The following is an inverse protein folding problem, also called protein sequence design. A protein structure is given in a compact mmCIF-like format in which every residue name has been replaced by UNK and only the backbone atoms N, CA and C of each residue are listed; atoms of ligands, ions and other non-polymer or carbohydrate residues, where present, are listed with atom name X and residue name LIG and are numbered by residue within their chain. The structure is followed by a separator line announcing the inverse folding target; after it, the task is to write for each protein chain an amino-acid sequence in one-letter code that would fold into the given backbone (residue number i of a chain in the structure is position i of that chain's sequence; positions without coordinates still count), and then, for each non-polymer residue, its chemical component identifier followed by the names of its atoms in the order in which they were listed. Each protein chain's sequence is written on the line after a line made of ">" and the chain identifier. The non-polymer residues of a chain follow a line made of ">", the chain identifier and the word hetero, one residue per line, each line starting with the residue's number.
data_IF_539663037077
#
_entry.id   IF_539663037077
#
_cell.length_a   1.000
_cell.length_b   1.000
_cell.length_c   1.000
_cell.angle_alpha   90.00
_cell.angle_beta   90.00
_cell.angle_gamma   90.00
#
_symmetry.space_group_name_H-M   'P 1'
#
loop_
_entity.id
_entity.type
_entity.pdbx_description
1 polymer ?
#
# COMPACT_ATOMS: atom_id res chain seq x y z
N UNK A 1 36.96 -62.94 -35.22
CA UNK A 1 35.75 -63.62 -35.04
C UNK A 1 34.77 -62.86 -33.37
N UNK A 2 34.13 -62.23 -34.10
CA UNK A 2 32.64 -62.36 -33.28
C UNK A 2 32.79 -61.86 -32.21
N UNK A 3 32.50 -60.22 -31.77
CA UNK A 3 30.74 -59.86 -31.35
C UNK A 3 30.75 -59.52 -29.49
N UNK A 4 30.10 -58.45 -29.26
CA UNK A 4 29.86 -58.16 -27.78
C UNK A 4 31.07 -57.55 -27.01
N UNK A 5 31.26 -56.31 -27.40
CA UNK A 5 30.53 -55.65 -26.01
C UNK A 5 30.48 -54.11 -26.34
N UNK A 6 29.48 -54.30 -27.43
CA UNK A 6 28.78 -52.71 -28.04
C UNK A 6 27.93 -52.31 -27.21
N UNK A 7 27.98 -52.21 -25.79
CA UNK A 7 26.75 -51.41 -24.93
C UNK A 7 26.96 -50.51 -23.64
N UNK A 8 26.40 -49.48 -23.43
CA UNK A 8 26.80 -48.58 -22.25
C UNK A 8 27.46 -47.93 -22.37
N UNK A 9 27.45 -46.60 -23.06
CA UNK A 9 27.86 -45.28 -22.91
C UNK A 9 27.06 -44.32 -23.55
N UNK A 10 25.90 -44.92 -24.24
CA UNK A 10 24.75 -44.04 -24.83
C UNK A 10 23.58 -43.81 -23.92
N UNK A 11 23.27 -44.62 -22.43
CA UNK A 11 22.37 -44.42 -21.66
C UNK A 11 22.91 -43.94 -20.77
N UNK A 12 23.82 -43.73 -20.39
CA UNK A 12 24.14 -42.64 -18.95
C UNK A 12 23.91 -41.55 -18.60
N UNK A 13 24.37 -41.25 -19.77
CA UNK A 13 23.85 -39.43 -19.83
C UNK A 13 22.52 -38.79 -19.91
N UNK A 14 21.59 -39.29 -20.39
CA UNK A 14 20.26 -39.15 -20.10
C UNK A 14 19.44 -39.44 -19.02
N UNK A 15 20.11 -40.47 -18.35
CA UNK A 15 20.60 -40.72 -16.82
C UNK A 15 20.48 -40.05 -15.47
N UNK A 16 21.66 -39.30 -16.24
CA UNK A 16 22.13 -38.80 -15.26
C UNK A 16 21.46 -37.07 -15.23
N UNK A 17 20.97 -36.87 -16.84
CA UNK A 17 20.15 -35.69 -16.53
C UNK A 17 18.76 -35.80 -15.97
N UNK A 18 18.42 -36.89 -16.49
CA UNK A 18 16.69 -37.13 -15.39
C UNK A 18 17.29 -37.42 -14.08
N UNK A 19 18.42 -37.69 -13.21
CA UNK A 19 18.66 -37.99 -12.37
C UNK A 19 18.94 -36.17 -11.71
N UNK A 20 19.32 -35.45 -12.57
CA UNK A 20 19.95 -34.04 -11.87
C UNK A 20 18.38 -33.11 -12.04
N UNK A 21 17.65 -33.47 -12.88
CA UNK A 21 16.17 -32.93 -13.10
C UNK A 21 15.25 -33.28 -11.79
N UNK A 22 15.25 -34.47 -11.38
CA UNK A 22 14.73 -35.02 -10.30
C UNK A 22 15.05 -34.27 -9.30
N UNK A 23 16.62 -34.06 -8.78
CA UNK A 23 17.24 -33.74 -7.48
C UNK A 23 17.07 -32.18 -7.54
N UNK A 24 16.83 -31.39 -8.66
CA UNK A 24 15.93 -29.94 -8.66
C UNK A 24 14.94 -30.09 -8.51
N UNK A 25 14.32 -30.67 -9.15
CA UNK A 25 12.66 -30.45 -9.07
C UNK A 25 12.26 -30.74 -6.87
N UNK A 26 13.17 -32.00 -6.72
CA UNK A 26 13.08 -32.22 -5.06
C UNK A 26 13.42 -31.45 -4.35
N UNK A 27 14.50 -30.61 -4.31
CA UNK A 27 15.17 -29.51 -4.00
C UNK A 27 14.36 -28.09 -4.28
N UNK A 28 13.45 -27.76 -5.26
CA UNK A 28 12.90 -26.83 -5.48
C UNK A 28 11.74 -27.02 -4.70
N UNK A 29 10.72 -28.41 -4.53
CA UNK A 29 10.00 -29.02 -3.87
C UNK A 29 9.94 -28.75 -2.11
N UNK A 30 11.14 -28.91 -1.78
CA UNK A 30 12.03 -28.84 -0.68
C UNK A 30 12.28 -27.02 -0.24
N UNK A 31 12.48 -26.42 -0.87
CA UNK A 31 12.61 -24.55 -0.98
C UNK A 31 11.22 -24.71 -0.69
N UNK A 32 10.60 -24.68 -1.59
CA UNK A 32 9.05 -24.79 -1.81
C UNK A 32 8.41 -24.75 -0.65
N UNK A 33 8.27 -26.22 0.23
CA UNK A 33 7.48 -26.65 1.10
C UNK A 33 8.75 -26.51 2.17
N UNK A 34 10.09 -26.09 2.15
CA UNK A 34 10.33 -25.71 3.04
C UNK A 34 10.46 -24.50 3.63
N UNK A 35 9.95 -23.75 2.33
CA UNK A 35 9.61 -22.09 2.87
C UNK A 35 7.47 -22.59 3.39
N UNK A 36 7.12 -22.98 3.15
CA UNK A 36 5.84 -23.68 3.55
C UNK A 36 5.72 -24.36 4.99
N UNK A 37 6.69 -25.25 5.24
CA UNK A 37 6.80 -25.82 6.75
C UNK A 37 7.24 -25.21 7.93
N UNK A 38 8.02 -24.12 7.82
CA UNK A 38 8.94 -23.74 9.02
C UNK A 38 8.25 -22.82 9.87
N UNK A 39 7.52 -22.32 10.04
CA UNK A 39 6.11 -21.39 10.93
C UNK A 39 5.25 -21.96 11.48
N UNK A 40 6.27 -22.29 12.87
CA UNK A 40 5.38 -22.64 14.15
C UNK A 40 5.32 -21.42 14.92
N UNK A 41 6.75 -20.71 14.69
CA UNK A 41 6.53 -19.66 15.31
C UNK A 41 6.65 -18.42 14.33
N UNK A 42 5.55 -17.74 14.60
CA UNK A 42 4.79 -16.57 13.63
C UNK A 42 5.66 -15.53 12.98
N UNK A 43 6.81 -15.33 13.81
CA UNK A 43 7.67 -14.51 12.68
C UNK A 43 7.68 -13.40 11.74
N UNK A 44 6.31 -12.63 11.91
CA UNK A 44 5.71 -11.78 11.18
C UNK A 44 7.02 -10.17 11.17
N UNK A 45 7.61 -10.03 11.76
CA UNK A 45 8.50 -9.70 11.65
C UNK A 45 10.10 -9.21 11.28
N UNK A 46 9.92 -10.60 10.68
CA UNK A 46 10.93 -11.42 10.20
C UNK A 46 11.74 -10.19 8.97
N UNK A 47 13.44 -10.31 9.27
CA UNK A 47 14.00 -9.18 8.79
C UNK A 47 13.74 -7.78 9.28
N UNK A 48 13.38 -7.23 10.90
CA UNK A 48 13.23 -5.97 11.44
C UNK A 48 14.45 -5.34 11.70
N UNK A 49 14.91 -4.64 11.74
CA UNK A 49 16.38 -4.08 12.30
C UNK A 49 16.31 -3.00 12.87
N UNK A 50 15.93 -3.08 14.18
CA UNK A 50 16.39 -2.19 15.79
C UNK A 50 17.37 -1.45 15.66
N UNK A 51 18.14 -1.73 15.41
CA UNK A 51 19.42 -0.88 15.36
C UNK A 51 19.52 0.30 14.52
N UNK A 52 18.85 0.05 13.24
CA UNK A 52 18.99 1.22 12.44
C UNK A 52 17.62 1.60 12.06
N UNK A 53 16.87 1.42 12.68
CA UNK A 53 15.12 1.86 12.45
C UNK A 53 14.51 2.04 14.20
N UNK A 54 13.92 3.20 13.98
CA UNK A 54 12.60 2.96 15.40
C UNK A 54 11.46 2.15 15.10
N UNK A 55 11.24 1.24 16.27
CA UNK A 55 9.81 0.85 16.63
C UNK A 55 8.60 1.62 16.48
N UNK A 56 7.69 1.31 15.88
CA UNK A 56 6.55 2.52 15.78
C UNK A 56 5.19 0.96 16.55
N UNK A 57 4.23 1.56 17.07
CA UNK A 57 3.15 1.14 17.41
C UNK A 57 2.41 1.96 17.18
N UNK A 58 0.91 1.64 16.32
CA UNK A 58 -0.55 2.28 16.33
C UNK A 58 -1.52 1.76 17.02
N UNK A 59 -2.28 3.12 17.54
CA UNK A 59 -3.38 2.74 17.55
C UNK A 59 -4.65 3.27 16.98
N UNK A 60 -5.81 2.66 16.60
CA UNK A 60 -6.64 3.36 16.21
C UNK A 60 -8.23 2.67 16.95
N UNK A 61 -9.01 4.02 17.25
CA UNK A 61 -10.12 3.57 17.97
C UNK A 61 -11.34 3.66 16.95
N UNK A 62 -11.23 3.70 16.13
CA UNK A 62 -12.54 4.12 15.20
C UNK A 62 -12.71 5.79 14.71
N UNK A 63 -11.72 6.27 15.53
CA UNK A 63 -12.01 8.07 14.98
C UNK A 63 -10.69 8.36 15.07
N UNK A 64 -9.58 8.23 15.92
CA UNK A 64 -8.18 8.76 15.58
C UNK A 64 -7.02 7.63 15.72
N UNK A 65 -5.88 7.91 14.86
CA UNK A 65 -4.87 7.33 14.67
C UNK A 65 -4.34 7.66 16.03
N UNK A 66 -3.24 7.06 17.08
CA UNK A 66 -2.43 7.72 17.84
C UNK A 66 -1.20 6.89 17.35
N UNK A 67 0.21 7.19 17.17
CA UNK A 67 0.85 6.53 17.10
C UNK A 67 2.15 6.36 18.12
N UNK A 68 2.77 5.59 19.25
CA UNK A 68 3.89 5.83 19.96
C UNK A 68 5.39 4.83 19.26
N UNK A 69 6.24 5.76 19.27
CA UNK A 69 7.49 5.90 18.87
C UNK A 69 8.04 4.99 19.94
N UNK A 70 8.79 3.85 19.43
CA UNK A 70 9.73 3.06 20.78
C UNK A 70 11.62 3.66 20.12
N UNK A 71 12.25 3.89 21.17
CA UNK A 71 13.69 4.58 20.25
C UNK A 71 15.18 3.67 20.88
N UNK A 72 14.60 3.05 22.36
CA UNK A 72 15.25 2.44 23.06
C UNK A 72 15.57 0.95 22.38
N UNK A 73 16.90 0.64 21.64
CA UNK A 73 17.14 -0.48 21.08
C UNK A 73 17.01 -2.05 21.87
N UNK A 74 16.88 -1.96 23.00
CA UNK A 74 17.26 -2.75 23.86
C UNK A 74 15.43 -3.31 23.94
N UNK A 75 14.94 -2.30 24.30
CA UNK A 75 13.40 -2.56 24.99
C UNK A 75 12.98 -3.20 23.49
N UNK A 76 13.58 -2.53 22.24
CA UNK A 76 12.85 -2.90 20.33
C UNK A 76 13.09 -4.24 20.18
N UNK A 77 14.64 -4.75 20.66
CA UNK A 77 15.03 -6.04 20.46
C UNK A 77 14.02 -6.80 20.99
N UNK A 78 13.47 -7.02 22.51
CA UNK A 78 13.01 -7.62 23.21
C UNK A 78 11.48 -7.64 22.53
N UNK A 79 11.09 -6.29 22.15
CA UNK A 79 9.36 -6.55 21.77
C UNK A 79 9.73 -7.36 20.16
N UNK A 80 10.27 -6.88 19.55
CA UNK A 80 10.36 -8.06 18.35
C UNK A 80 10.55 -9.19 18.51
N UNK A 81 11.14 -9.72 19.45
CA UNK A 81 11.66 -11.03 19.81
C UNK A 81 10.09 -11.70 20.27
N UNK A 82 9.76 -10.89 21.54
CA UNK A 82 8.00 -11.50 21.69
C UNK A 82 7.01 -11.82 20.79
N UNK A 83 6.69 -10.63 19.71
CA UNK A 83 6.16 -10.44 18.57
C UNK A 83 6.63 -12.13 17.99
N UNK A 84 7.66 -12.35 16.97
CA UNK A 84 7.90 -13.41 16.45
C UNK A 84 7.71 -14.54 17.32
N UNK A 85 7.94 -14.59 18.23
CA UNK A 85 7.25 -16.04 19.18
C UNK A 85 6.31 -16.35 19.11
N UNK A 86 5.12 -15.13 18.81
CA UNK A 86 3.62 -15.52 18.84
C UNK A 86 3.14 -16.53 18.29
N UNK A 87 2.62 -17.85 18.50
CA UNK A 87 2.19 -18.58 17.87
C UNK A 87 1.05 -18.24 16.50
N UNK A 88 1.45 -18.30 15.46
CA UNK A 88 0.22 -17.75 14.39
C UNK A 88 0.37 -19.24 13.21
N UNK A 89 -0.87 -18.65 12.52
CA UNK A 89 -1.12 -19.70 11.73
C UNK A 89 -1.55 -18.73 10.80
N UNK A 90 -1.50 -19.59 9.05
CA UNK A 90 -1.61 -18.69 7.89
C UNK A 90 -3.31 -18.67 8.18
N UNK A 91 -3.99 -17.99 7.37
CA UNK A 91 -5.43 -17.13 7.71
C UNK A 91 -5.72 -16.75 5.91
N UNK A 92 -6.72 -17.02 5.79
CA UNK A 92 -7.40 -16.70 4.51
C UNK A 92 -7.64 -15.40 4.08
N UNK A 93 -8.00 -14.88 2.97
CA UNK A 93 -8.21 -13.50 2.79
C UNK A 93 -9.71 -12.69 3.74
N UNK A 94 -10.33 -13.86 3.76
CA UNK A 94 -11.88 -13.46 4.36
C UNK A 94 -11.80 -13.26 5.90
N UNK A 95 -10.76 -13.73 6.39
CA UNK A 95 -10.57 -12.75 7.76
C UNK A 95 -10.32 -11.12 7.68
N UNK A 96 -9.93 -10.73 6.99
CA UNK A 96 -9.94 -9.65 7.08
C UNK A 96 -10.79 -8.45 6.95
N UNK A 97 -11.93 -8.90 7.03
CA UNK A 97 -13.91 -8.79 6.42
C UNK A 97 -13.99 -8.79 8.30
N UNK A 98 -13.49 -9.89 8.75
CA UNK A 98 -13.88 -10.11 10.37
C UNK A 98 -12.94 -9.31 11.34
N UNK A 99 -12.26 -8.41 10.94
CA UNK A 99 -11.57 -7.22 12.08
C UNK A 99 -12.27 -5.97 12.36
N UNK A 100 -12.30 -5.71 13.83
CA UNK A 100 -12.90 -4.45 14.15
C UNK A 100 -12.10 -3.58 15.12
N UNK A 101 -12.82 -2.43 15.55
CA UNK A 101 -12.17 -1.49 16.01
C UNK A 101 -12.18 -2.28 17.56
N UNK A 102 -10.70 -2.11 18.13
CA UNK A 102 -9.67 -1.03 17.79
C UNK A 102 -8.57 -2.20 16.96
N UNK A 103 -8.43 -0.84 16.05
CA UNK A 103 -6.81 -2.01 15.19
C UNK A 103 -5.57 -1.27 15.74
N UNK A 104 -5.10 -2.36 15.87
CA UNK A 104 -3.58 -1.56 16.11
C UNK A 104 -2.47 -1.59 15.02
N UNK A 105 -1.12 -1.26 14.72
CA UNK A 105 -0.17 -1.40 13.48
C UNK A 105 1.06 -1.42 14.03
N UNK A 106 1.76 -1.81 13.20
CA UNK A 106 2.95 -1.94 13.43
C UNK A 106 3.97 -1.67 12.23
N UNK A 107 4.86 -0.32 13.07
CA UNK A 107 6.20 -0.05 11.29
C UNK A 107 7.19 -0.03 12.06
N UNK A 108 8.11 -0.82 11.07
CA UNK A 108 9.72 -1.10 11.48
C UNK A 108 10.63 -1.15 10.21
N UNK A 109 11.71 -0.56 9.54
CA UNK A 109 12.05 -1.13 8.45
C UNK A 109 12.97 -2.17 8.70
N UNK A 110 13.57 -2.63 8.08
CA UNK A 110 15.08 -3.89 7.49
C UNK A 110 16.26 -2.85 7.76
N UNK A 111 17.23 -3.35 7.45
CA UNK A 111 18.40 -2.66 7.07
C UNK A 111 18.68 -2.27 6.04
N UNK A 112 18.08 -2.05 4.93
CA UNK A 112 18.24 -1.77 3.40
C UNK A 112 16.95 -0.38 4.10
N UNK A 113 16.59 -0.18 4.68
CA UNK A 113 15.65 0.93 5.22
C UNK A 113 14.13 0.61 4.56
N UNK A 114 14.20 -0.80 4.30
CA UNK A 114 12.31 -0.68 3.45
C UNK A 114 11.49 -1.01 4.80
N UNK A 115 9.97 -0.84 3.96
CA UNK A 115 9.28 -0.81 5.69
C UNK A 115 8.73 -2.41 5.91
N UNK A 116 8.07 -2.91 6.95
CA UNK A 116 8.29 -4.15 7.25
C UNK A 116 7.03 -3.15 7.87
N UNK A 117 5.67 -3.49 7.53
CA UNK A 117 4.26 -2.48 8.33
C UNK A 117 3.38 -4.10 8.19
N UNK A 118 2.63 -4.07 9.46
CA UNK A 118 1.89 -5.24 9.60
C UNK A 118 0.20 -4.39 10.59
N UNK A 119 -0.61 -5.08 10.16
CA UNK A 119 -2.16 -4.14 10.77
C UNK A 119 -2.84 -5.61 11.14
N UNK A 120 -3.68 -5.47 12.77
CA UNK A 120 -4.09 -6.32 13.05
C UNK A 120 -5.45 -5.57 13.82
N UNK A 121 -6.07 -6.64 14.16
CA UNK A 121 -7.59 -6.65 15.02
C UNK A 121 -7.99 -7.90 15.29
N UNK A 122 -8.70 -8.47 16.31
CA UNK A 122 -9.43 -9.39 16.43
C UNK A 122 -8.07 -10.78 16.27
N UNK A 123 -7.38 -10.98 16.95
CA UNK A 123 -6.26 -11.67 16.54
C UNK A 123 -5.77 -12.02 15.00
N UNK A 124 -6.43 -11.17 14.18
CA UNK A 124 -5.97 -11.58 12.59
C UNK A 124 -5.00 -10.13 12.60
N UNK A 125 -3.57 -10.90 11.75
CA UNK A 125 -2.48 -10.22 11.10
C UNK A 125 -2.00 -9.69 9.78
N UNK A 126 -2.22 -8.86 9.48
CA UNK A 126 -2.23 -8.92 7.99
C UNK A 126 -0.96 -7.58 7.64
N UNK A 127 0.31 -9.19 6.83
CA UNK A 127 1.49 -7.99 7.09
C UNK A 127 1.26 -7.11 5.55
N UNK A 128 2.32 -6.56 5.10
CA UNK A 128 2.28 -5.42 4.20
C UNK A 128 2.99 -5.97 2.40
N UNK A 129 3.15 -7.47 2.76
CA UNK A 129 3.44 -8.01 1.54
C UNK A 129 1.80 -8.77 0.93
N UNK A 130 0.91 -8.41 2.28
CA UNK A 130 -0.46 -9.21 1.84
C UNK A 130 -0.52 -10.61 2.44
N UNK A 131 0.08 -10.82 3.87
CA UNK A 131 0.34 -12.25 3.76
C UNK A 131 -0.82 -12.02 5.07
N UNK A 132 -1.75 -13.10 5.55
CA UNK A 132 -2.65 -12.88 6.59
C UNK A 132 -2.07 -13.56 7.65
N UNK A 133 -2.05 -13.79 9.12
CA UNK A 133 -1.71 -14.91 10.20
C UNK A 133 -3.15 -14.65 10.96
N UNK A 134 -3.22 -15.91 11.95
CA UNK A 134 -4.15 -15.86 12.77
C UNK A 134 -3.24 -16.06 14.29
N UNK A 135 -3.26 -15.40 15.20
CA UNK A 135 -3.24 -15.36 16.54
C UNK A 135 -3.36 -14.64 17.48
N UNK A 136 -4.00 -15.14 18.55
CA UNK A 136 -4.95 -14.59 19.31
C UNK A 136 -4.01 -14.12 19.98
N UNK A 137 -3.86 -12.75 20.57
CA UNK A 137 -2.53 -12.11 21.33
C UNK A 137 -3.41 -10.87 21.74
N UNK A 138 -2.71 -10.79 23.27
CA UNK A 138 -3.67 -9.42 23.96
C UNK A 138 -3.10 -8.39 23.89
N UNK A 139 -3.42 -7.17 22.71
CA UNK A 139 -2.69 -6.66 22.08
C UNK A 139 -2.44 -5.01 23.33
N UNK A 140 -3.66 -4.83 23.35
CA UNK A 140 -3.65 -3.65 24.76
C UNK A 140 -2.80 -4.19 25.90
N UNK A 141 -2.15 -4.96 26.31
CA UNK A 141 -1.24 -4.64 26.52
C UNK A 141 0.40 -4.77 25.83
N UNK A 142 0.65 -4.84 24.61
CA UNK A 142 1.78 -3.81 24.45
C UNK A 142 1.66 -2.76 23.82
N UNK A 143 0.09 -2.31 23.81
CA UNK A 143 0.48 -1.03 23.50
C UNK A 143 0.53 -0.11 25.16
N UNK A 144 -0.03 -0.43 26.27
CA UNK A 144 0.33 0.10 27.62
C UNK A 144 2.03 -0.15 28.37
N UNK A 145 2.63 -1.27 27.63
CA UNK A 145 4.03 -1.28 27.63
C UNK A 145 4.32 -0.21 27.27
N UNK A 146 4.15 0.76 26.01
CA UNK A 146 4.93 1.98 25.35
C UNK A 146 4.51 3.03 26.10
N UNK A 147 3.49 3.20 27.42
CA UNK A 147 3.07 4.14 27.33
C UNK A 147 3.99 5.15 28.44
N UNK A 148 4.51 6.10 27.79
CA UNK A 148 5.77 7.42 28.54
C UNK A 148 6.44 7.42 26.97
N UNK A 149 6.25 6.62 26.25
CA UNK A 149 7.00 6.49 25.06
C UNK A 149 6.50 7.84 23.91
N UNK A 150 7.00 8.54 23.01
CA UNK A 150 6.79 9.74 22.36
C UNK A 150 5.58 9.59 21.64
N UNK A 151 4.57 9.90 21.80
CA UNK A 151 3.54 9.99 21.29
C UNK A 151 2.82 10.95 20.47
N UNK A 152 2.17 10.50 18.89
CA UNK A 152 1.56 11.50 18.42
C UNK A 152 0.52 11.06 17.63
N UNK A 153 -0.43 12.05 17.84
CA UNK A 153 -1.82 12.10 17.73
C UNK A 153 -2.66 12.92 16.50
N UNK A 154 -1.01 13.73 15.73
CA UNK A 154 -2.02 14.20 14.38
C UNK A 154 -1.89 13.70 13.17
N UNK A 155 -1.39 12.04 13.18
CA UNK A 155 -1.73 11.08 12.26
C UNK A 155 -3.63 11.18 12.01
N UNK A 156 -3.53 10.65 10.02
CA UNK A 156 -5.14 10.26 9.72
C UNK A 156 -4.85 8.18 9.65
N UNK A 157 -6.21 8.12 9.31
CA UNK A 157 -5.85 6.91 8.76
C UNK A 157 -5.54 6.43 7.64
N UNK A 158 -4.85 7.27 7.04
CA UNK A 158 -4.27 6.98 5.72
C UNK A 158 -2.58 6.87 6.04
N UNK A 159 -2.02 7.20 7.32
CA UNK A 159 -0.83 6.95 7.46
C UNK A 159 -1.00 5.82 8.72
N UNK A 160 -1.59 4.74 8.59
CA UNK A 160 -2.07 3.58 9.68
C UNK A 160 -1.80 2.66 8.61
N UNK A 161 -0.54 1.39 9.23
CA UNK A 161 0.04 0.24 8.46
C UNK A 161 -1.23 -0.52 7.49
N UNK A 162 -1.14 -0.77 6.73
CA UNK A 162 -2.00 -1.47 5.51
C UNK A 162 -3.21 -0.76 5.57
N UNK A 163 -3.17 0.47 5.51
CA UNK A 163 -5.24 0.91 5.59
C UNK A 163 -5.24 0.55 3.66
N UNK A 164 -4.43 0.90 2.83
CA UNK A 164 -4.32 0.83 1.50
C UNK A 164 -5.14 -0.72 1.49
N UNK A 165 -4.89 -1.83 1.73
CA UNK A 165 -4.94 -3.24 1.56
C UNK A 165 -6.38 -3.45 2.72
N UNK A 166 -6.84 -2.66 3.60
CA UNK A 166 -8.03 -2.56 5.06
C UNK A 166 -9.23 -1.75 4.17
N UNK A 167 -9.07 -0.57 3.63
CA UNK A 167 -9.95 -0.26 3.12
C UNK A 167 -10.74 -0.65 1.82
N UNK A 168 -10.66 -2.15 1.53
CA UNK A 168 -11.43 -2.54 0.70
C UNK A 168 -12.09 -3.42 1.62
N UNK A 169 -12.23 -3.60 2.72
CA UNK A 169 -13.26 -4.47 3.82
C UNK A 169 -13.75 -3.16 4.61
N UNK A 170 -12.97 -2.23 4.95
CA UNK A 170 -12.81 -1.24 6.15
C UNK A 170 -13.23 -0.02 5.60
N UNK A 171 -14.38 0.65 5.10
CA UNK A 171 -14.26 1.83 4.61
C UNK A 171 -14.00 3.28 5.42
N UNK A 172 -13.52 3.06 6.58
CA UNK A 172 -13.51 3.80 7.72
C UNK A 172 -11.67 3.98 7.54
N UNK A 173 -11.19 3.55 6.64
CA UNK A 173 -9.40 3.78 6.45
C UNK A 173 -9.34 4.62 5.28
N UNK A 174 -10.46 4.65 4.60
CA UNK A 174 -10.26 5.85 3.83
C UNK A 174 -11.18 7.46 4.12
N UNK A 175 -10.08 7.98 3.92
CA UNK A 175 -10.17 9.70 4.52
C UNK A 175 -11.04 10.47 4.27
N UNK A 176 -11.94 11.11 4.80
CA UNK A 176 -13.41 12.19 3.96
C UNK A 176 -12.68 12.78 3.51
N UNK A 177 -12.87 13.81 2.24
CA UNK A 177 -11.93 14.46 1.38
C UNK A 177 -13.03 16.04 1.76
N UNK A 178 -12.26 16.51 2.61
CA UNK A 178 -13.30 17.87 1.99
C UNK A 178 -12.51 18.85 0.68
N UNK A 179 -13.29 19.93 0.35
CA UNK A 179 -13.27 20.30 -1.03
C UNK A 179 -12.01 20.59 -1.01
N UNK A 180 -11.33 20.69 -1.96
CA UNK A 180 -10.03 21.57 -1.71
C UNK A 180 -10.42 22.94 -1.44
N UNK A 181 -9.30 23.21 -0.53
CA UNK A 181 -9.61 24.42 0.25
C UNK A 181 -8.79 25.27 0.04
N UNK A 182 -7.94 25.53 -0.81
CA UNK A 182 -7.96 26.54 -1.77
C UNK A 182 -8.43 27.09 -2.82
N UNK A 183 -8.01 28.11 -3.30
CA UNK A 183 -8.47 28.71 -4.36
C UNK A 183 -7.31 28.34 -5.34
N UNK A 184 -8.65 27.36 -6.52
CA UNK A 184 -7.75 27.30 -7.69
C UNK A 184 -7.84 28.08 -8.59
N UNK A 185 -6.25 28.81 -8.98
CA UNK A 185 -6.47 29.95 -9.82
C UNK A 185 -7.11 30.25 -11.05
N UNK A 186 -8.38 30.49 -10.82
CA UNK A 186 -8.76 31.02 -12.38
C UNK A 186 -8.11 31.21 -13.84
N UNK A 187 -8.55 30.00 -14.62
CA UNK A 187 -8.03 29.91 -15.64
C UNK A 187 -7.47 28.74 -16.37
N UNK A 188 -7.01 28.18 -14.67
CA UNK A 188 -6.23 26.72 -15.01
C UNK A 188 -7.46 25.35 -14.65
N UNK A 189 -7.29 24.58 -16.02
CA UNK A 189 -7.87 23.94 -16.08
C UNK A 189 -7.46 22.34 -16.15
N UNK A 190 -8.10 21.50 -15.56
CA UNK A 190 -7.30 20.30 -16.18
C UNK A 190 -8.55 18.98 -16.16
N UNK A 191 -7.90 18.04 -17.64
CA UNK A 191 -8.73 17.48 -18.20
C UNK A 191 -8.40 15.84 -18.48
N UNK A 192 -8.87 15.13 -18.55
CA UNK A 192 -8.49 13.61 -18.70
C UNK A 192 -8.08 13.33 -20.55
N UNK A 193 -6.76 12.97 -20.51
CA UNK A 193 -6.70 13.14 -21.91
C UNK A 193 -5.88 11.56 -22.24
N UNK A 194 -6.22 10.72 -21.47
CA UNK A 194 -6.49 9.41 -21.47
C UNK A 194 -6.23 8.38 -20.23
N UNK A 195 -7.24 7.72 -20.42
CA UNK A 195 -7.03 6.72 -18.74
C UNK A 195 -6.30 4.95 -19.29
N UNK A 196 -5.90 4.53 -18.35
CA UNK A 196 -5.74 3.01 -18.38
C UNK A 196 -5.85 2.23 -16.99
N UNK A 197 -5.98 1.10 -16.44
CA UNK A 197 -6.13 0.42 -15.23
C UNK A 197 -4.86 0.76 -14.63
N UNK A 198 -3.57 0.76 -14.93
CA UNK A 198 -2.62 1.00 -13.97
C UNK A 198 -2.06 2.70 -14.06
N UNK A 199 -2.33 3.58 -14.73
CA UNK A 199 -2.53 5.01 -15.04
C UNK A 199 -3.45 5.78 -15.50
N UNK A 200 -3.07 7.19 -15.49
CA UNK A 200 -3.80 8.32 -15.98
C UNK A 200 -3.45 9.24 -16.08
N UNK A 201 -3.60 9.88 -17.87
CA UNK A 201 -3.12 10.92 -18.33
C UNK A 201 -3.49 12.17 -18.12
N UNK A 202 -3.22 13.20 -18.21
CA UNK A 202 -3.75 14.93 -17.74
C UNK A 202 -3.48 15.63 -18.11
N UNK A 203 -4.28 16.34 -18.99
CA UNK A 203 -4.18 17.31 -19.74
C UNK A 203 -4.00 18.65 -18.73
N UNK A 204 -2.95 19.47 -18.42
CA UNK A 204 -3.25 21.10 -17.56
C UNK A 204 -3.08 22.26 -18.44
N UNK A 205 -3.95 22.85 -18.72
CA UNK A 205 -4.07 23.92 -19.22
C UNK A 205 -4.41 25.43 -18.30
N UNK A 206 -2.73 25.93 -18.77
CA UNK A 206 -3.12 27.63 -17.73
C UNK A 206 -3.14 28.98 -18.78
N UNK A 207 -4.74 29.61 -18.42
CA UNK A 207 -4.99 30.50 -19.32
C UNK A 207 -5.45 31.58 -18.22
N UNK A 208 -4.46 31.76 -16.99
CA UNK A 208 -5.07 32.66 -16.10
C UNK A 208 -4.76 33.89 -16.14
N UNK A 209 -3.43 34.17 -17.53
CA UNK A 209 -3.32 35.80 -17.66
C UNK A 209 -1.32 35.25 -16.62
N UNK A 210 -1.28 34.72 -15.66
CA UNK A 210 0.40 35.03 -14.66
C UNK A 210 0.62 33.42 -15.11
N UNK A 211 1.80 33.19 -14.54
CA UNK A 211 2.61 31.66 -14.59
C UNK A 211 1.89 30.76 -13.65
N UNK A 212 1.63 29.52 -13.96
CA UNK A 212 0.98 28.62 -12.95
C UNK A 212 2.46 27.19 -11.98
N UNK A 213 2.37 27.33 -10.95
CA UNK A 213 3.06 25.60 -10.82
C UNK A 213 2.75 24.93 -10.10
N UNK A 214 2.98 23.77 -10.23
CA UNK A 214 2.51 22.03 -9.78
C UNK A 214 3.46 21.55 -9.17
N UNK A 215 3.14 20.45 -7.95
CA UNK A 215 4.23 19.56 -7.97
C UNK A 215 3.69 18.35 -8.47
N UNK A 216 4.83 17.36 -8.54
CA UNK A 216 4.38 15.86 -9.15
C UNK A 216 3.75 14.80 -7.96
N UNK A 217 3.42 14.97 -6.60
CA UNK A 217 1.93 14.33 -5.54
C UNK A 217 1.18 14.58 -6.39
N UNK A 218 -0.01 13.43 -5.49
CA UNK A 218 -1.38 13.39 -6.52
C UNK A 218 -2.06 12.54 -5.41
N UNK A 219 -3.27 12.67 -4.97
CA UNK A 219 -3.93 11.35 -4.38
C UNK A 219 -5.39 11.68 -5.09
N UNK A 220 -5.79 10.28 -4.70
CA UNK A 220 -6.83 9.73 -5.86
C UNK A 220 -7.81 9.33 -4.20
N UNK A 221 -9.26 9.68 -4.46
CA UNK A 221 -10.22 10.31 -4.06
C UNK A 221 -11.54 9.10 -4.90
N UNK A 222 -12.38 8.82 -4.08
CA UNK A 222 -13.03 7.60 -4.46
C UNK A 222 -14.38 8.52 -4.16
N UNK A 223 -15.75 8.33 -4.76
CA UNK A 223 -17.08 8.87 -4.18
C UNK A 223 -17.81 7.54 -3.75
N UNK A 224 -18.62 8.23 -2.45
CA UNK A 224 -19.24 7.29 -2.12
C UNK A 224 -20.45 7.79 -1.39
N UNK A 225 -21.75 7.06 -1.81
CA UNK A 225 -23.09 7.87 -1.43
C UNK A 225 -22.81 9.63 -1.51
N UNK A 226 -22.27 9.65 -2.58
CA UNK A 226 -22.12 11.18 -3.01
C UNK A 226 -21.04 12.35 -2.35
N UNK A 227 -19.87 11.03 -1.51
CA UNK A 227 -19.26 12.34 -0.16
C UNK A 227 -17.85 11.64 -1.42
N UNK A 228 -16.93 12.45 -1.25
CA UNK A 228 -15.84 12.32 -1.39
C UNK A 228 -14.66 11.57 -0.56
N UNK A 229 -14.28 10.68 -1.17
CA UNK A 229 -12.67 10.20 0.39
C UNK A 229 -11.46 9.65 -0.52
N UNK A 230 -10.39 10.11 0.42
CA UNK A 230 -9.19 9.97 0.14
C UNK A 230 -9.04 8.52 0.12
N UNK A 231 -8.25 7.58 -0.54
CA UNK A 231 -8.21 6.56 -0.84
C UNK A 231 -6.78 6.44 -0.02
N UNK A 232 -6.71 5.45 0.82
CA UNK A 232 -4.58 5.20 1.07
C UNK A 232 -4.14 4.55 0.10
N UNK A 233 -2.61 4.76 -0.24
CA UNK A 233 -1.95 3.76 -1.16
C UNK A 233 -1.92 2.62 -0.37
N UNK A 234 -1.83 2.20 -1.27
CA UNK A 234 -1.63 -0.06 -1.13
C UNK A 234 -0.26 -0.24 -1.29
N UNK A 235 0.71 0.48 -1.81
CA UNK A 235 2.21 0.05 -2.03
C UNK A 235 3.27 0.60 -1.09
N UNK A 236 4.07 0.28 -0.67
CA UNK A 236 5.09 0.53 0.14
C UNK A 236 5.90 1.36 -0.42
N UNK A 237 6.96 1.79 0.42
CA UNK A 237 7.99 2.77 -0.01
C UNK A 237 8.00 3.75 -1.28
N UNK A 238 7.00 4.58 -1.44
CA UNK A 238 6.42 5.45 -2.19
C UNK A 238 7.09 6.69 -2.01
N UNK A 239 7.97 7.27 -3.46
CA UNK A 239 8.33 8.45 -3.15
C UNK A 239 7.85 9.80 -4.17
N UNK A 240 7.71 10.70 -4.28
CA UNK A 240 7.50 11.70 -5.09
C UNK A 240 8.49 12.66 -5.71
N UNK A 241 8.46 12.94 -6.52
CA UNK A 241 9.86 13.97 -7.06
C UNK A 241 9.24 15.07 -6.34
N UNK A 242 10.24 15.91 -5.71
CA UNK A 242 10.06 17.53 -5.06
C UNK A 242 10.48 17.62 -6.47
N UNK A 243 9.81 18.63 -7.12
CA UNK A 243 10.09 19.59 -8.13
C UNK A 243 8.95 20.01 -8.50
N UNK A 244 8.84 21.70 -8.47
CA UNK A 244 7.98 22.41 -9.20
C UNK A 244 7.93 22.60 -10.83
N UNK A 245 7.16 21.91 -11.20
CA UNK A 245 6.90 22.52 -12.51
C UNK A 245 5.88 23.87 -12.65
N UNK A 246 6.86 24.47 -13.84
CA UNK A 246 6.69 25.70 -14.22
C UNK A 246 5.78 25.59 -15.57
N UNK A 247 4.36 26.34 -15.31
CA UNK A 247 3.64 26.50 -17.13
C UNK A 247 3.16 27.90 -17.03
N UNK A 248 3.44 28.56 -18.11
CA UNK A 248 3.36 29.56 -18.34
C UNK A 248 1.92 29.87 -18.42
N UNK A 249 1.46 31.17 -18.80
CA UNK A 249 0.04 31.49 -19.55
C UNK A 249 0.00 30.80 -21.09
N UNK A 250 -1.26 30.37 -21.49
CA UNK A 250 -1.24 30.40 -22.45
C UNK A 250 -0.92 28.86 -22.93
N UNK A 251 -0.27 28.07 -22.48
CA UNK A 251 0.80 27.29 -22.40
C UNK A 251 -0.53 25.41 -21.74
N UNK A 252 0.12 24.36 -22.49
CA UNK A 252 -0.60 22.97 -22.01
C UNK A 252 0.77 21.92 -21.52
N UNK A 253 0.47 21.22 -20.24
CA UNK A 253 1.05 20.03 -20.17
C UNK A 253 0.04 18.60 -19.95
N UNK A 254 1.03 17.97 -20.79
CA UNK A 254 0.30 16.42 -20.51
C UNK A 254 1.15 15.84 -19.23
N UNK A 255 0.66 15.20 -18.31
CA UNK A 255 1.01 14.72 -16.94
C UNK A 255 0.42 12.80 -16.87
N UNK A 256 1.28 12.46 -16.83
CA UNK A 256 0.94 11.04 -16.32
C UNK A 256 1.25 10.58 -14.94
N UNK A 257 0.01 9.95 -14.22
CA UNK A 257 0.53 9.56 -13.01
C UNK A 257 0.24 8.04 -12.76
N UNK A 258 1.04 7.21 -12.14
CA UNK A 258 0.47 5.84 -12.00
C UNK A 258 -0.37 5.73 -10.78
N UNK A 259 -1.03 4.88 -11.27
CA UNK A 259 -2.88 4.44 -10.37
C UNK A 259 -2.16 3.36 -9.52
N UNK A 260 -1.44 2.32 -10.08
CA UNK A 260 -0.82 1.06 -9.22
C UNK A 260 -0.55 1.42 -7.79
N UNK A 261 0.06 2.40 -7.51
CA UNK A 261 -0.03 2.59 -5.90
C UNK A 261 -1.19 2.65 -4.83
N UNK A 262 -2.34 2.42 -5.70
CA UNK A 262 -3.60 2.21 -5.22
C UNK A 262 -4.31 0.85 -5.22
N UNK A 263 -3.70 -0.11 -5.64
CA UNK A 263 -3.99 -1.39 -6.00
C UNK A 263 -4.94 -1.86 -7.43
N UNK A 264 -5.44 -2.43 -7.63
CA UNK A 264 -6.73 -2.22 -8.57
C UNK A 264 -8.03 -1.92 -8.13
N UNK A 265 -8.42 -0.61 -8.66
CA UNK A 265 -9.15 0.05 -8.40
C UNK A 265 -10.80 -0.62 -9.02
N UNK A 266 -12.26 -0.51 -7.85
CA UNK A 266 -12.90 -1.36 -8.29
C UNK A 266 -13.55 0.03 -9.22
N UNK A 267 -15.05 -0.69 -9.48
CA UNK A 267 -15.98 0.20 -10.46
C UNK A 267 -16.20 1.43 -9.44
N UNK A 268 -16.44 2.57 -9.79
CA UNK A 268 -16.71 3.31 -9.57
C UNK A 268 -16.28 5.45 -10.29
N UNK A 269 -16.83 5.94 -9.46
CA UNK A 269 -16.54 7.50 -9.69
C UNK A 269 -15.42 7.41 -9.11
N UNK A 270 -14.27 8.05 -9.30
CA UNK A 270 -12.90 8.47 -8.88
C UNK A 270 -12.61 10.14 -9.40
N UNK A 271 -11.87 10.89 -8.55
CA UNK A 271 -11.58 12.22 -8.76
C UNK A 271 -9.51 11.89 -8.53
N UNK A 272 -9.09 12.10 -9.28
CA UNK A 272 -7.18 12.51 -9.10
C UNK A 272 -7.55 13.64 -8.87
N UNK A 273 -6.94 14.19 -7.83
CA UNK A 273 -6.08 15.81 -7.22
C UNK A 273 -5.08 16.00 -7.23
N UNK A 274 -4.45 16.89 -7.77
CA UNK A 274 -3.06 17.37 -8.01
C UNK A 274 -3.50 19.18 -7.32
N UNK A 275 -2.59 19.08 -6.06
CA UNK A 275 -2.86 20.55 -5.54
C UNK A 275 -4.16 21.06 -5.49
N UNK A 276 -4.49 22.12 -5.37
CA UNK A 276 -5.98 22.49 -5.43
C UNK A 276 -7.06 22.07 -6.19
N UNK A 277 -6.62 21.13 -7.63
CA UNK A 277 -7.22 21.27 -9.03
C UNK A 277 -7.54 19.27 -8.92
N UNK A 278 -8.51 18.93 -9.53
CA UNK A 278 -8.82 17.37 -9.84
C UNK A 278 -9.80 17.35 -10.88
N UNK A 279 -9.71 15.98 -11.51
CA UNK A 279 -10.19 15.83 -12.57
C UNK A 279 -11.33 14.43 -11.77
N UNK A 280 -12.30 14.19 -12.27
CA UNK A 280 -13.20 13.11 -12.44
C UNK A 280 -13.26 12.05 -13.79
N UNK A 281 -13.70 11.05 -13.10
CA UNK A 281 -13.06 9.77 -14.57
C UNK A 281 -13.70 8.56 -13.79
N UNK A 282 -14.23 7.72 -14.41
CA UNK A 282 -15.05 6.60 -13.72
C UNK A 282 -14.32 5.54 -14.51
N UNK A 283 -13.75 4.38 -13.22
CA UNK A 283 -13.58 2.89 -13.44
C UNK A 283 -14.97 2.51 -13.84
N UNK A 284 -15.15 1.60 -15.05
CA UNK A 284 -16.16 0.27 -15.22
C UNK A 284 -15.78 -0.84 -15.15
N UNK A 285 -16.95 -2.31 -15.39
CA UNK A 285 -16.32 -3.32 -15.55
C UNK A 285 -16.11 -3.76 -17.18
N UNK A 286 -14.60 -3.42 -16.90
CA UNK A 286 -13.71 -3.47 -18.15
C UNK A 286 -13.35 -2.54 -18.63
N UNK A 287 -14.04 -1.14 -19.02
CA UNK A 287 -13.96 -0.28 -19.64
C UNK A 287 -13.61 1.12 -18.51
N UNK A 288 -13.06 2.09 -19.15
CA UNK A 288 -12.59 3.24 -18.48
C UNK A 288 -13.53 4.30 -19.47
N UNK A 289 -13.76 5.46 -18.93
CA UNK A 289 -14.64 6.55 -18.71
C UNK A 289 -14.42 8.09 -18.32
N UNK A 290 -14.12 8.55 -18.82
CA UNK A 290 -13.70 10.26 -18.15
C UNK A 290 -15.60 11.18 -18.37
N UNK A 291 -15.44 11.35 -17.49
CA UNK A 291 -17.17 12.12 -17.49
C UNK A 291 -16.36 13.97 -17.40
N UNK A 292 -16.82 14.54 -18.15
CA UNK A 292 -16.75 16.02 -17.98
C UNK A 292 -17.77 16.43 -17.20
N UNK A 293 -17.45 16.54 -16.01
CA UNK A 293 -18.74 17.62 -15.69
C UNK A 293 -18.29 18.85 -15.49
N UNK A 294 -18.57 19.68 -16.73
CA UNK A 294 -18.87 21.26 -16.33
C UNK A 294 -19.35 21.66 -14.95
N UNK A 295 -18.58 21.94 -14.57
CA UNK A 295 -19.53 22.50 -13.26
C UNK A 295 -19.40 23.98 -13.49
N UNK A 296 -20.79 24.41 -14.17
CA UNK A 296 -20.96 25.70 -14.07
C UNK A 296 -21.58 25.80 -12.51
N UNK A 297 -20.65 26.33 -11.84
CA UNK A 297 -20.57 28.15 -11.02
C UNK A 297 -21.77 28.76 -11.48
N UNK A 298 -23.17 28.90 -11.37
CA UNK A 298 -23.45 30.04 -11.39
C UNK A 298 -22.88 31.47 -10.94
N UNK A 299 -22.38 32.21 -11.71
CA UNK A 299 -22.29 33.37 -11.48
C UNK A 299 -23.24 34.45 -10.84
N UNK A 300 -23.27 34.30 -9.42
CA UNK A 300 -24.40 35.55 -9.17
C UNK A 300 -24.14 36.66 -9.14
N UNK A 301 -24.73 36.93 -10.85
CA UNK A 301 -25.25 38.18 -10.95
C UNK A 301 -26.02 39.18 -10.20
N UNK A 302 -25.74 39.89 -9.36
CA UNK A 302 -26.07 41.40 -8.76
C UNK A 302 -25.77 41.40 -6.99
#
# INVERSE_FOLDING_TARGET
>A
MKLFQKMKVKNVYPCYFLILLVTVGILLIVVLYGKQNSSKDGNILAGASPDTSAFQLYYFDGRAVTVRTLYDPGMEKELIKKINALPMEIADEGALAGMEVPFYGIWISDEDGYDITVALSKGVWLKNDGTIYYGDTDLSLLWEQMEGEDEDNSLTVLNFPNAGLLAAYHPFFMLKAEDPDGEAAEGVVISVEDIQPSRITVSIANNSGEEFSYGKYFTLQKQIDGQWYTMPAQADNIGFEDIACVLPDGKTASETYDLNIYGTLEPGIYRLVVENYSVEFLVGYGNLFAKAHVFLRYIKVR
#
